data_IF_541581623953
#
_entry.id   IF_541581623953
#
_cell.length_a   1.000
_cell.length_b   1.000
_cell.length_c   1.000
_cell.angle_alpha   90.00
_cell.angle_beta   90.00
_cell.angle_gamma   90.00
#
_symmetry.space_group_name_H-M   'P 1'
#
loop_
_entity.id
_entity.type
_entity.pdbx_description
1 polymer ?
#
# COMPACT_ATOMS: atom_id res chain seq x y z
N UNK A 1 -1.23 -12.49 -5.97
CA UNK A 1 -1.23 -12.01 -4.49
C UNK A 1 -1.91 -11.23 -4.06
N UNK A 2 -2.11 -9.86 -4.47
CA UNK A 2 -3.51 -8.95 -4.07
C UNK A 2 -4.63 -9.75 -4.05
N UNK A 3 -4.86 -10.46 -4.76
CA UNK A 3 -6.31 -11.18 -4.52
C UNK A 3 -6.46 -11.92 -3.00
N UNK A 4 -5.74 -12.51 -2.88
CA UNK A 4 -5.66 -13.04 -1.57
C UNK A 4 -5.72 -12.51 -0.79
N UNK A 5 -4.60 -11.39 -0.23
CA UNK A 5 -5.08 -10.43 0.89
C UNK A 5 -6.20 -10.00 0.80
N UNK A 6 -6.62 -9.46 -0.24
CA UNK A 6 -8.14 -8.50 -0.01
C UNK A 6 -9.02 -9.21 0.13
N UNK A 7 -9.46 -11.11 0.53
CA UNK A 7 -10.35 -11.74 0.68
C UNK A 7 -10.22 -11.74 1.67
N UNK A 8 -9.02 -12.49 2.25
CA UNK A 8 -8.42 -12.78 3.51
C UNK A 8 -9.07 -11.33 4.77
N UNK A 9 -8.60 -10.36 4.57
CA UNK A 9 -8.46 -9.27 4.62
C UNK A 9 -10.26 -8.83 4.98
N UNK A 10 -11.35 -8.51 4.13
CA UNK A 10 -12.27 -8.74 4.01
C UNK A 10 -13.49 -9.65 4.67
N UNK A 11 -12.87 -10.86 5.00
CA UNK A 11 -13.54 -12.32 5.48
C UNK A 11 -12.86 -12.11 6.87
N UNK A 12 -11.93 -11.46 7.09
CA UNK A 12 -11.05 -11.79 8.65
C UNK A 12 -10.76 -10.57 9.55
N UNK A 13 -10.55 -9.78 8.73
CA UNK A 13 -10.20 -8.51 9.54
C UNK A 13 -11.66 -7.77 10.34
N UNK A 14 -11.42 -7.35 11.81
CA UNK A 14 -12.42 -7.18 12.55
C UNK A 14 -11.83 -5.73 13.20
N UNK A 15 -10.94 -5.33 13.16
CA UNK A 15 -10.35 -3.96 14.01
C UNK A 15 -10.91 -2.82 12.81
N UNK A 16 -11.42 -3.10 12.08
CA UNK A 16 -11.65 -1.41 10.83
C UNK A 16 -12.05 -1.40 9.78
N UNK A 17 -12.58 -0.49 9.10
CA UNK A 17 -12.88 -0.98 7.57
C UNK A 17 -11.53 -1.14 6.75
N UNK A 18 -12.11 -2.05 5.60
CA UNK A 18 -11.16 -2.67 4.29
C UNK A 18 -10.88 -1.98 3.56
N UNK A 19 -10.32 -1.26 2.45
CA UNK A 19 -10.53 -1.01 1.42
C UNK A 19 -9.79 -1.69 0.59
N UNK A 20 -9.94 -2.51 -0.47
CA UNK A 20 -9.16 -3.23 -1.49
C UNK A 20 -7.98 -2.38 -2.74
N UNK A 21 -8.56 -0.87 -2.26
CA UNK A 21 -7.74 0.03 -3.74
C UNK A 21 -7.52 0.85 -2.99
N UNK A 22 -6.74 1.88 -3.91
CA UNK A 22 -6.91 3.03 -3.52
C UNK A 22 -5.72 3.90 -4.05
N UNK A 23 -5.86 4.93 -4.17
CA UNK A 23 -3.88 5.94 -4.61
C UNK A 23 -3.58 6.20 -2.97
N UNK A 24 -2.14 5.65 -3.36
CA UNK A 24 -1.12 5.95 -2.66
C UNK A 24 -0.24 6.80 -2.60
N UNK A 25 -0.12 8.14 -2.13
CA UNK A 25 1.49 9.27 -2.00
C UNK A 25 2.13 8.56 -1.26
N UNK A 26 3.48 8.99 -1.81
CA UNK A 26 4.84 9.26 -1.13
C UNK A 26 4.89 10.47 -0.68
N UNK A 27 5.17 11.03 0.35
CA UNK A 27 5.80 11.89 0.84
C UNK A 27 7.03 11.38 1.29
N UNK A 28 8.61 11.73 0.93
CA UNK A 28 9.80 11.91 1.77
C UNK A 28 10.14 12.53 2.63
N UNK A 29 9.18 13.40 3.42
CA UNK A 29 9.47 14.48 4.54
C UNK A 29 9.73 13.70 5.65
N UNK A 30 10.79 14.02 6.82
CA UNK A 30 10.43 13.24 7.97
C UNK A 30 9.56 13.93 8.94
N UNK A 31 8.46 14.50 8.43
CA UNK A 31 7.87 15.58 9.23
C UNK A 31 6.22 15.00 8.80
N UNK A 32 4.99 15.32 9.67
CA UNK A 32 3.57 15.02 9.00
C UNK A 32 3.52 16.65 7.95
N UNK A 33 2.70 16.27 7.35
CA UNK A 33 2.37 17.19 5.85
C UNK A 33 1.65 18.44 6.38
N UNK A 34 1.90 19.35 5.75
CA UNK A 34 0.99 20.66 5.71
C UNK A 34 -0.38 20.60 5.48
N UNK A 35 -1.56 21.29 5.98
CA UNK A 35 -2.68 20.89 5.17
C UNK A 35 -2.97 21.88 3.49
N UNK A 36 -1.60 22.27 3.29
CA UNK A 36 -1.41 22.81 2.14
C UNK A 36 -1.13 21.60 1.08
N UNK A 37 -0.17 20.89 1.56
CA UNK A 37 0.70 19.48 0.68
C UNK A 37 -1.21 18.38 0.93
N UNK A 38 -1.52 18.33 2.01
CA UNK A 38 -2.76 17.30 1.96
C UNK A 38 -3.60 17.76 0.70
N UNK A 39 -4.18 19.07 0.29
CA UNK A 39 -4.98 19.49 -0.42
C UNK A 39 -4.50 19.51 -1.97
N UNK A 40 -3.02 19.51 -2.32
CA UNK A 40 -2.71 19.09 -3.25
C UNK A 40 -2.26 17.63 -3.71
N UNK A 41 -2.38 16.75 -2.83
CA UNK A 41 -2.37 15.53 -2.77
C UNK A 41 -4.11 14.87 -2.99
N UNK A 42 -4.78 15.33 -2.82
CA UNK A 42 -6.30 15.31 -2.81
C UNK A 42 -6.46 15.55 -4.33
N UNK A 43 -5.80 16.78 -4.71
CA UNK A 43 -6.14 17.67 -6.05
C UNK A 43 -5.58 16.37 -7.24
N UNK A 44 -4.61 15.91 -7.39
CA UNK A 44 -3.97 14.55 -7.70
C UNK A 44 -4.94 13.30 -7.58
N UNK A 45 -5.66 13.20 -6.59
CA UNK A 45 -6.39 11.99 -6.46
C UNK A 45 -5.55 11.16 -5.48
N UNK A 46 -5.34 11.57 -4.92
CA UNK A 46 -4.24 10.55 -3.49
C UNK A 46 -5.19 10.53 -2.35
N UNK A 47 -5.52 9.24 -2.28
CA UNK A 47 -6.34 8.55 -0.95
C UNK A 47 -5.57 8.67 0.16
N UNK A 48 -4.68 8.08 0.33
CA UNK A 48 -3.78 7.79 1.84
C UNK A 48 -2.29 8.40 1.14
N UNK A 49 -1.81 8.56 2.03
CA UNK A 49 0.00 9.40 2.52
C UNK A 49 0.54 8.21 3.04
N UNK A 50 1.86 8.09 3.05
CA UNK A 50 2.62 7.39 3.61
C UNK A 50 4.44 8.02 3.19
N UNK A 51 5.46 7.59 4.45
CA UNK A 51 6.41 7.81 3.79
C UNK A 51 7.53 7.38 3.44
N UNK A 52 6.98 5.85 2.90
CA UNK A 52 8.02 4.65 2.47
C UNK A 52 7.20 3.95 1.46
N UNK A 53 7.43 3.17 1.10
CA UNK A 53 6.83 1.90 -0.07
C UNK A 53 6.58 2.13 -1.83
N UNK A 54 6.65 3.13 -2.03
CA UNK A 54 6.70 3.97 -3.35
C UNK A 54 7.74 3.35 -4.26
N UNK A 55 9.27 3.71 -3.33
CA UNK A 55 10.35 3.53 -4.11
C UNK A 55 10.26 2.05 -3.84
N UNK A 56 10.38 1.18 -2.68
CA UNK A 56 10.10 -0.38 -3.15
C UNK A 56 9.28 -0.67 -4.14
N UNK A 57 8.14 -0.37 -4.76
CA UNK A 57 7.38 -0.58 -5.14
C UNK A 57 7.97 -0.46 -6.93
N UNK A 58 8.69 0.39 -7.33
CA UNK A 58 9.33 0.95 -8.42
C UNK A 58 10.15 -0.19 -8.74
N UNK A 59 11.93 -0.47 -7.33
CA UNK A 59 12.39 -1.13 -7.57
C UNK A 59 11.73 -2.37 -7.88
N UNK A 60 10.94 -3.30 -6.65
CA UNK A 60 10.12 -4.48 -7.02
C UNK A 60 9.93 -4.99 -8.78
N UNK A 61 8.84 -3.87 -8.91
CA UNK A 61 8.45 -3.85 -10.96
C UNK A 61 9.87 -3.59 -11.54
N UNK A 62 10.99 -3.25 -11.20
CA UNK A 62 12.03 -3.32 -12.24
C UNK A 62 12.50 -4.26 -12.25
N UNK A 63 12.75 -5.42 -10.96
CA UNK A 63 13.25 -6.58 -10.68
C UNK A 63 12.29 -7.52 -11.40
N UNK A 64 11.49 -7.47 -11.01
CA UNK A 64 10.24 -8.40 -12.17
C UNK A 64 9.72 -8.84 -10.65
N UNK A 65 9.34 -8.32 -9.77
CA UNK A 65 9.12 -9.01 -8.46
C UNK A 65 7.40 -8.90 -8.24
N UNK A 66 6.80 -9.94 -7.96
CA UNK A 66 5.37 -9.85 -7.10
C UNK A 66 5.64 -8.62 -6.14
N UNK A 67 4.80 -7.74 -5.93
CA UNK A 67 4.23 -7.05 -4.39
C UNK A 67 3.18 -7.00 -4.02
N UNK A 68 3.18 -6.68 -3.44
CA UNK A 68 1.64 -6.57 -2.54
C UNK A 68 1.47 -5.93 -1.38
N UNK A 69 0.88 -4.31 -1.33
CA UNK A 69 1.01 -3.44 -0.30
C UNK A 69 0.07 -3.33 0.49
N UNK A 70 0.08 -3.39 1.92
CA UNK A 70 -0.80 -3.41 2.99
C UNK A 70 -0.60 -2.12 3.53
N UNK A 71 -1.00 -1.07 3.29
CA UNK A 71 -1.17 0.47 4.22
C UNK A 71 -2.41 -0.30 5.30
N UNK A 72 -1.73 0.46 6.69
CA UNK A 72 -2.63 0.82 7.89
C UNK A 72 -2.67 2.44 7.61
N UNK A 73 -4.46 2.65 7.89
CA UNK A 73 -3.93 4.27 8.30
C UNK A 73 -4.15 4.35 9.39
N UNK A 74 -3.45 5.10 10.55
CA UNK A 74 -3.09 5.17 11.95
C UNK A 74 -3.93 6.76 12.09
N UNK A 75 -3.84 7.67 11.38
CA UNK A 75 -4.10 8.85 11.53
C UNK A 75 -5.24 9.50 10.71
N UNK A 76 -5.72 10.71 10.84
CA UNK A 76 -6.13 11.20 9.69
C UNK A 76 -4.98 12.02 9.12
N UNK A 77 -4.91 12.45 7.76
CA UNK A 77 -3.98 13.69 7.50
C UNK A 77 -4.47 15.27 8.26
N UNK A 78 -3.19 15.27 8.30
CA UNK A 78 -3.12 17.02 8.72
C UNK A 78 -4.35 18.27 8.25
N UNK A 79 -5.09 18.57 8.78
CA UNK A 79 -6.17 19.27 8.55
C UNK A 79 -7.50 19.20 8.04
N UNK A 80 -7.78 17.55 8.42
CA UNK A 80 -8.47 16.71 8.12
C UNK A 80 -9.71 16.53 9.43
N UNK A 81 -8.84 16.54 10.29
CA UNK A 81 -9.74 16.56 11.20
C UNK A 81 -7.88 16.50 12.20
N UNK A 82 -8.36 17.26 13.54
CA UNK A 82 -7.19 16.46 14.87
C UNK A 82 -7.28 15.45 15.25
N UNK A 83 -6.34 15.25 15.87
CA UNK A 83 -5.97 13.72 16.41
C UNK A 83 -4.62 13.81 17.53
N UNK A 84 -4.09 13.46 18.67
CA UNK A 84 -3.62 12.91 19.39
C UNK A 84 -2.23 11.86 18.68
N UNK A 85 -1.36 12.36 19.28
CA UNK A 85 -0.02 11.04 19.17
C UNK A 85 -0.75 9.65 19.64
N UNK A 86 -1.03 10.01 20.89
CA UNK A 86 -1.49 8.62 21.74
C UNK A 86 -3.03 7.96 21.17
N UNK A 87 -4.08 8.35 20.32
CA UNK A 87 -4.62 8.13 19.27
C UNK A 87 -4.16 7.97 17.90
N UNK A 88 -3.00 8.07 17.39
CA UNK A 88 -2.45 7.63 16.34
C UNK A 88 -1.59 5.96 16.99
N UNK A 89 -0.94 5.69 18.28
CA UNK A 89 -0.76 4.43 18.82
C UNK A 89 -1.74 3.69 18.55
N UNK A 90 -2.48 3.68 19.52
CA UNK A 90 -3.48 3.00 19.79
C UNK A 90 -4.29 2.60 18.84
N UNK A 91 -4.70 3.06 17.65
CA UNK A 91 -4.44 2.92 15.85
C UNK A 91 -4.26 1.66 15.45
N UNK A 92 -2.96 2.17 15.40
CA UNK A 92 -1.75 1.08 14.64
C UNK A 92 -1.42 0.29 15.39
N UNK A 93 -1.41 -0.08 16.99
CA UNK A 93 -1.54 -1.20 17.70
C UNK A 93 -2.87 -2.49 17.09
N UNK A 94 -4.01 -1.78 17.50
CA UNK A 94 -5.01 -2.47 17.35
C UNK A 94 -5.40 -3.16 15.64
N UNK A 95 -4.57 -2.31 14.63
CA UNK A 95 -4.72 -2.36 13.10
C UNK A 95 -3.47 -3.59 12.98
N UNK A 96 -1.97 -3.35 13.86
CA UNK A 96 -1.08 -4.57 13.93
C UNK A 96 -1.63 -5.48 14.06
N UNK A 97 -2.57 -6.08 15.28
CA UNK A 97 -2.38 -6.94 16.00
C UNK A 97 -4.03 -7.84 14.65
N UNK A 98 -5.06 -7.14 14.54
CA UNK A 98 -5.82 -7.28 13.57
C UNK A 98 -5.43 -8.39 12.32
N UNK A 99 -3.90 -7.16 11.96
CA UNK A 99 -3.90 -7.88 10.49
C UNK A 99 -2.67 -8.98 10.47
N UNK A 100 -1.98 -9.00 11.65
CA UNK A 100 -0.73 -10.02 11.83
C UNK A 100 -1.58 -11.52 11.17
N UNK A 101 -2.79 -12.12 11.85
CA UNK A 101 -2.96 -12.92 11.59
C UNK A 101 -3.20 -13.23 9.57
N UNK A 102 -4.09 -12.30 9.44
CA UNK A 102 -4.01 -12.39 7.71
C UNK A 102 -3.17 -12.43 6.93
N UNK A 103 -2.36 -11.38 7.73
CA UNK A 103 -0.74 -11.49 6.76
C UNK A 103 -0.38 -12.95 6.90
N UNK A 104 -0.31 -13.61 8.23
CA UNK A 104 0.30 -15.15 8.22
C UNK A 104 -0.48 -15.95 7.24
N UNK A 105 -1.88 -16.09 6.99
CA UNK A 105 -2.44 -16.86 6.74
C UNK A 105 -2.23 -16.59 5.04
N UNK A 106 -1.85 -15.42 4.69
CA UNK A 106 -2.14 -14.93 3.35
C UNK A 106 -0.23 -15.67 2.92
N UNK A 107 0.73 -15.90 3.52
CA UNK A 107 2.07 -15.95 3.43
C UNK A 107 1.94 -16.95 3.52
N UNK A 108 1.17 -18.36 3.70
CA UNK A 108 0.83 -19.50 3.64
C UNK A 108 0.33 -20.01 2.69
N UNK A 109 -1.06 -19.14 2.14
CA UNK A 109 -1.46 -19.74 0.74
C UNK A 109 -0.98 -19.49 -0.61
N UNK A 110 -0.11 -18.45 -0.34
CA UNK A 110 1.25 -17.91 -1.38
C UNK A 110 2.25 -18.58 -1.33
N UNK A 111 2.27 -19.20 -0.34
CA UNK A 111 3.71 -20.72 -0.50
C UNK A 111 3.32 -21.95 -1.34
N UNK A 112 2.12 -21.87 -1.40
CA UNK A 112 1.30 -23.17 -2.04
C UNK A 112 1.20 -23.03 -3.42
N UNK A 113 1.07 -21.46 -3.84
CA UNK A 113 1.02 -21.35 -5.09
C UNK A 113 1.69 -21.94 -6.34
N UNK A 114 1.67 -22.34 -7.36
CA UNK A 114 3.00 -22.72 -7.86
C UNK A 114 3.46 -21.46 -9.03
N UNK A 115 4.89 -21.49 -9.31
CA UNK A 115 6.16 -20.62 -9.61
C UNK A 115 4.50 -19.85 -10.34
N UNK A 116 5.05 -18.59 -10.60
CA UNK A 116 4.35 -17.69 -11.48
C UNK A 116 5.48 -17.28 -12.52
N UNK A 117 5.25 -17.91 -13.81
CA UNK A 117 5.97 -16.68 -15.13
C UNK A 117 5.69 -16.35 -15.90
N UNK A 118 5.79 -14.85 -15.53
CA UNK A 118 4.92 -13.57 -16.85
C UNK A 118 5.58 -12.41 -17.42
N UNK A 119 5.29 -12.49 -17.82
CA UNK A 119 5.52 -11.05 -18.60
C UNK A 119 6.38 -9.74 -17.74
N UNK A 120 5.51 -9.79 -16.48
CA UNK A 120 6.21 -8.90 -15.49
C UNK A 120 6.98 -9.35 -14.29
N UNK A 121 6.91 -10.85 -14.70
CA UNK A 121 8.24 -11.38 -13.83
C UNK A 121 9.08 -11.19 -14.28
N UNK A 122 9.42 -11.57 -15.56
CA UNK A 122 10.84 -11.13 -16.40
C UNK A 122 10.79 -9.70 -16.80
N UNK A 123 10.35 -8.62 -16.47
CA UNK A 123 10.32 -7.10 -16.49
C UNK A 123 10.06 -7.02 -17.74
N UNK A 124 9.69 -7.61 -18.47
CA UNK A 124 9.58 -7.23 -19.53
C UNK A 124 8.18 -5.97 -20.29
N UNK A 125 7.51 -6.82 -19.28
CA UNK A 125 6.20 -5.55 -19.72
C UNK A 125 6.69 -4.29 -19.21
N UNK A 126 7.83 -3.95 -18.59
CA UNK A 126 8.30 -2.51 -17.96
C UNK A 126 8.66 -1.67 -19.08
N UNK A 127 9.70 -2.45 -20.15
CA UNK A 127 10.78 -2.51 -21.25
C UNK A 127 9.88 -2.03 -22.40
N UNK A 128 8.72 -2.49 -22.57
CA UNK A 128 7.59 -1.97 -23.70
C UNK A 128 6.68 -0.92 -23.43
N UNK A 129 6.49 -0.66 -21.89
CA UNK A 129 6.29 0.76 -21.59
C UNK A 129 7.15 2.08 -22.15
N UNK A 130 8.10 1.91 -21.53
CA UNK A 130 9.28 3.13 -21.87
C UNK A 130 9.68 3.45 -23.07
N UNK A 131 9.29 2.40 -24.29
CA UNK A 131 9.36 2.72 -25.65
C UNK A 131 8.20 3.21 -26.50
N UNK A 132 7.27 3.76 -26.31
CA UNK A 132 6.71 4.07 -26.94
C UNK A 132 7.33 5.51 -27.83
N UNK A 133 7.41 4.92 -28.57
CA UNK A 133 7.98 5.54 -30.09
C UNK A 133 7.36 6.86 -30.29
N UNK A 134 7.71 8.20 -29.56
CA UNK A 134 7.30 9.20 -30.35
C UNK A 134 7.67 9.57 -31.92
N UNK A 135 6.88 8.69 -32.61
CA UNK A 135 7.30 9.36 -33.99
C UNK A 135 5.85 9.97 -34.84
#
# INVERSE_FOLDING_TARGET
>A
MHRVLSDLALEGYKAGRVFTGGVVVQDDASRYETPAEIRMYQTIGGDIITHNVVTEMIYARQLGMHLAVVNAVSNPAVGVRPFTRDEEMDVADRIAEGARPIILKALKQLHQLPPHDDEICRGEGYQKQTVAENN
#
